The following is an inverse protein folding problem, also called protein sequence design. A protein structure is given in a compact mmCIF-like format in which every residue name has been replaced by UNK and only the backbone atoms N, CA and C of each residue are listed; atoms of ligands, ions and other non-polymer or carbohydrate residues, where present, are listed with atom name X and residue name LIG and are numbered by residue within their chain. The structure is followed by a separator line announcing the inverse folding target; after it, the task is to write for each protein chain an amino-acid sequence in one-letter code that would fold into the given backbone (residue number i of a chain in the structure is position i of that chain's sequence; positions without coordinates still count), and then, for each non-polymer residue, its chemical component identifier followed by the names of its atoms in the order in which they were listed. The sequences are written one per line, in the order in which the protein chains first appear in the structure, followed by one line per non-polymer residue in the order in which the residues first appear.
data_IF_666860099959
#
_entry.id   IF_666860099959
#
_cell.length_a   1.000
_cell.length_b   1.000
_cell.length_c   1.000
_cell.angle_alpha   90.00
_cell.angle_beta   90.00
_cell.angle_gamma   90.00
#
_symmetry.space_group_name_H-M   'P 1'
#
loop_
_entity.id
_entity.type
_entity.pdbx_description
1 polymer ?
#
# COMPACT_ATOMS: atom_id res chain seq x y z
N UNK A 1 11.12 11.62 1.19
CA UNK A 1 10.25 10.96 2.19
C UNK A 1 9.11 11.35 2.37
N UNK A 2 8.55 9.64 2.49
CA UNK A 2 6.66 9.45 2.94
C UNK A 2 6.48 9.29 3.76
N UNK A 3 5.59 8.98 3.91
CA UNK A 3 4.84 8.46 5.67
C UNK A 3 3.90 7.31 5.08
N UNK A 4 4.31 5.67 4.76
CA UNK A 4 3.71 4.41 4.51
C UNK A 4 3.39 3.46 5.13
N UNK A 5 2.25 3.47 5.16
CA UNK A 5 1.11 1.95 5.80
C UNK A 5 1.42 0.91 5.09
N UNK A 6 2.62 -0.28 5.70
CA UNK A 6 2.82 -1.70 5.27
C UNK A 6 1.71 -2.28 6.05
N UNK A 7 0.82 -2.90 5.14
CA UNK A 7 -0.40 -3.60 5.38
C UNK A 7 0.25 -5.01 5.13
N UNK A 8 0.01 -6.05 5.98
CA UNK A 8 1.40 -7.74 5.64
C UNK A 8 1.46 -8.15 6.54
N UNK A 9 0.50 -9.72 6.76
CA UNK A 9 0.51 -10.28 8.03
C UNK A 9 1.75 -11.54 8.29
N UNK A 10 2.77 -11.22 7.51
CA UNK A 10 3.80 -11.85 7.14
C UNK A 10 4.52 -10.79 7.98
N UNK A 11 5.43 -11.53 9.44
CA UNK A 11 6.06 -10.97 10.15
C UNK A 11 7.97 -10.52 9.10
N UNK A 12 8.03 -11.45 8.35
CA UNK A 12 9.64 -11.64 7.71
C UNK A 12 9.33 -10.29 6.57
N UNK A 13 8.60 -10.61 5.65
CA UNK A 13 7.72 -9.41 4.87
C UNK A 13 7.96 -8.12 5.71
N UNK A 14 7.09 -7.69 6.86
CA UNK A 14 7.62 -6.11 7.32
C UNK A 14 8.24 -5.89 7.45
N UNK A 15 9.09 -6.90 8.18
CA UNK A 15 10.73 -6.26 8.74
C UNK A 15 11.16 -5.72 7.46
N UNK A 16 11.51 -6.79 6.45
CA UNK A 16 12.63 -6.72 5.27
C UNK A 16 11.91 -5.07 4.63
N UNK A 17 10.62 -5.39 4.46
CA UNK A 17 10.15 -3.57 3.35
C UNK A 17 10.00 -2.97 4.22
N UNK A 18 9.95 -2.60 5.11
CA UNK A 18 10.20 -1.77 6.51
C UNK A 18 11.95 -1.15 6.22
N UNK A 19 12.82 -2.30 6.33
CA UNK A 19 13.76 -1.97 6.58
C UNK A 19 14.61 -1.43 4.79
N UNK A 20 14.22 -1.67 3.80
CA UNK A 20 14.30 -1.05 2.30
C UNK A 20 13.60 0.12 2.39
N UNK A 21 12.72 -0.10 2.74
CA UNK A 21 11.58 1.46 2.40
C UNK A 21 12.48 2.42 3.41
N UNK A 22 12.77 2.14 4.55
CA UNK A 22 13.47 3.26 5.72
C UNK A 22 14.57 3.86 4.75
N UNK A 23 15.50 2.91 4.37
CA UNK A 23 16.52 3.19 3.48
C UNK A 23 16.52 4.09 2.85
N UNK A 24 15.44 4.33 1.51
CA UNK A 24 14.64 5.03 0.49
C UNK A 24 13.98 6.60 1.40
N UNK A 25 14.45 6.78 2.73
CA UNK A 25 14.22 8.00 3.24
C UNK A 25 12.47 8.00 3.82
N UNK A 26 11.95 6.88 3.54
CA UNK A 26 10.43 6.88 3.88
C UNK A 26 10.11 6.41 5.48
N UNK A 27 9.04 6.89 6.17
CA UNK A 27 8.60 6.56 7.43
C UNK A 27 7.72 5.39 7.34
N UNK A 28 7.63 4.34 7.74
CA UNK A 28 7.27 3.16 7.81
C UNK A 28 6.29 2.79 8.60
N UNK A 29 5.33 2.98 8.64
CA UNK A 29 4.58 1.93 9.78
C UNK A 29 3.92 0.84 9.02
N UNK A 30 3.32 -0.01 10.36
CA UNK A 30 3.40 -1.65 10.18
C UNK A 30 1.98 -2.22 10.64
N UNK A 31 0.84 -2.79 9.92
CA UNK A 31 0.05 -3.54 10.36
C UNK A 31 0.26 -4.99 10.20
N UNK A 32 0.01 -5.55 10.48
CA UNK A 32 -0.48 -7.26 10.61
C UNK A 32 -1.64 -7.84 9.88
N UNK A 33 -2.76 -6.73 10.29
CA UNK A 33 -4.11 -7.40 9.91
C UNK A 33 -5.18 -6.04 9.24
N UNK A 34 -6.05 -6.16 8.73
CA UNK A 34 -6.81 -5.68 8.30
C UNK A 34 -7.83 -4.69 9.43
N UNK A 35 -7.69 -5.67 10.54
CA UNK A 35 -8.97 -4.77 11.44
C UNK A 35 -8.43 -3.62 11.89
N UNK A 36 -9.45 -2.93 11.84
CA UNK A 36 -9.41 -1.44 12.29
C UNK A 36 -8.18 -0.52 11.22
N UNK A 37 -8.20 -1.21 10.00
CA UNK A 37 -7.56 -0.40 9.20
C UNK A 37 -7.84 0.75 8.60
N UNK A 38 -9.02 1.50 8.67
CA UNK A 38 -9.34 2.28 8.35
C UNK A 38 -9.05 3.55 9.68
N UNK A 39 -9.34 2.96 11.02
CA UNK A 39 -8.91 3.99 11.89
C UNK A 39 -7.26 4.27 11.80
N UNK A 40 -6.62 3.50 11.49
CA UNK A 40 -4.95 3.55 11.19
C UNK A 40 -4.98 4.13 10.33
N UNK A 41 -5.46 4.49 9.63
CA UNK A 41 -5.07 5.42 7.94
C UNK A 41 -5.28 6.66 8.67
N UNK A 42 -7.07 6.80 9.56
CA UNK A 42 -7.03 7.85 10.00
C UNK A 42 -6.34 8.87 11.19
N UNK A 43 -5.34 7.62 11.72
CA UNK A 43 -4.26 8.42 13.22
C UNK A 43 -2.82 8.40 12.27
N UNK A 44 -3.02 7.28 11.66
CA UNK A 44 -1.66 7.50 10.60
C UNK A 44 -1.05 8.81 10.07
N UNK A 45 -2.46 8.88 8.81
CA UNK A 45 -2.61 10.02 7.69
C UNK A 45 -1.19 9.66 6.89
N UNK A 46 -1.08 8.04 6.37
CA UNK A 46 0.33 7.86 5.54
C UNK A 46 -0.35 8.89 4.14
N UNK A 47 0.81 9.02 3.12
CA UNK A 47 1.02 9.43 1.86
C UNK A 47 0.68 8.36 0.99
N UNK A 48 1.14 6.87 1.12
CA UNK A 48 1.14 5.95 0.61
C UNK A 48 0.41 4.51 1.71
N UNK A 49 -0.12 3.74 1.35
CA UNK A 49 -0.53 2.45 1.35
C UNK A 49 -0.29 1.02 1.11
N UNK A 50 0.68 0.36 1.39
CA UNK A 50 1.16 -1.09 0.71
C UNK A 50 0.32 -1.48 1.06
N UNK A 51 -0.78 -2.53 0.35
CA UNK A 51 -1.77 -3.61 0.96
C UNK A 51 -1.58 -4.86 0.54
N UNK A 52 -1.19 -6.06 1.24
CA UNK A 52 -1.11 -7.29 0.39
C UNK A 52 -2.99 -7.65 0.57
N UNK A 53 -3.42 -8.42 -0.83
CA UNK A 53 -4.73 -8.91 -1.11
C UNK A 53 -5.42 -10.13 -0.02
N UNK A 54 -4.38 -11.11 0.33
CA UNK A 54 -4.28 -12.14 0.72
C UNK A 54 -3.78 -12.15 2.35
N UNK A 55 -4.89 -11.74 3.65
CA UNK A 55 -4.52 -11.41 4.70
C UNK A 55 -5.13 -12.44 5.44
N UNK A 56 -4.61 -13.09 6.85
CA UNK A 56 -5.40 -14.45 7.09
C UNK A 56 -6.87 -14.14 7.63
N UNK A 57 -7.24 -12.30 7.97
CA UNK A 57 -8.40 -12.43 8.79
C UNK A 57 -9.15 -11.37 7.47
N UNK A 58 -8.85 -10.91 6.26
CA UNK A 58 -9.44 -9.92 5.80
C UNK A 58 -9.19 -10.02 3.89
N UNK A 59 -9.72 -10.12 3.05
CA UNK A 59 -9.41 -9.60 1.74
C UNK A 59 -9.43 -8.30 1.52
N UNK A 60 -8.32 -8.09 1.19
CA UNK A 60 -7.33 -6.76 0.71
C UNK A 60 -8.29 -6.48 -0.20
N UNK A 61 -8.57 -6.54 -1.19
CA UNK A 61 -9.34 -6.28 -2.27
C UNK A 61 -10.52 -5.58 -1.46
N UNK A 62 -11.52 -6.40 -0.75
CA UNK A 62 -12.25 -5.50 -0.04
C UNK A 62 -11.82 -4.38 0.78
N UNK A 63 -11.16 -4.50 1.56
CA UNK A 63 -10.26 -3.58 2.16
C UNK A 63 -9.81 -2.42 1.49
N UNK A 64 -9.39 -2.19 -0.06
CA UNK A 64 -9.46 -1.67 -1.03
C UNK A 64 -10.26 -0.62 -1.35
N UNK A 65 -11.66 -1.48 -1.80
CA UNK A 65 -12.98 -0.71 -1.55
C UNK A 65 -13.19 0.27 -1.08
N UNK A 66 -13.22 -0.28 0.23
CA UNK A 66 -13.45 0.72 1.90
C UNK A 66 -12.46 1.37 1.96
N UNK A 67 -11.07 1.36 1.89
CA UNK A 67 -10.26 2.51 1.57
C UNK A 67 -10.69 3.68 0.32
N UNK A 68 -10.87 3.59 -0.66
CA UNK A 68 -11.02 4.63 -1.71
C UNK A 68 -12.41 4.66 -1.56
N UNK A 69 -13.78 4.49 -0.99
CA UNK A 69 -14.70 5.21 -0.57
C UNK A 69 -14.87 6.18 0.46
N UNK A 70 -13.90 5.92 1.12
CA UNK A 70 -13.49 6.90 2.37
C UNK A 70 -12.13 7.91 2.06
N UNK A 71 -11.03 7.53 1.10
CA UNK A 71 -10.23 8.49 1.42
C UNK A 71 -10.06 7.93 -0.64
N UNK A 72 -10.51 8.85 -1.72
CA UNK A 72 -10.66 8.47 -2.74
C UNK A 72 -8.95 8.80 -3.58
N UNK A 73 -8.40 9.83 -2.44
CA UNK A 73 -7.45 10.52 -3.55
C UNK A 73 -6.05 9.86 -3.24
N UNK A 74 -5.97 8.34 -1.82
CA UNK A 74 -4.77 8.10 -1.13
C UNK A 74 -4.47 6.96 -2.11
N UNK A 75 -3.15 7.15 -2.60
CA UNK A 75 -2.29 5.88 -3.06
C UNK A 75 -2.44 5.02 -2.98
N UNK A 76 -2.73 3.48 -2.85
CA UNK A 76 -2.72 2.57 -2.72
C UNK A 76 -2.07 1.50 -3.69
N UNK A 77 -1.23 1.06 -2.96
CA UNK A 77 -0.36 -0.04 -3.85
C UNK A 77 -0.38 -1.26 -3.45
N UNK A 78 -1.38 -2.41 -4.19
CA UNK A 78 -1.40 -3.86 -4.14
C UNK A 78 0.02 -4.83 -4.15
N UNK A 79 0.31 -5.33 -2.97
CA UNK A 79 1.78 -6.33 -2.91
C UNK A 79 1.49 -7.38 -2.90
N UNK A 80 1.15 -7.82 -3.40
CA UNK A 80 0.50 -9.85 -2.99
C UNK A 80 2.17 -10.76 -3.92
N UNK A 81 2.08 -12.18 -3.45
CA UNK A 81 2.32 -13.10 -4.27
C UNK A 81 2.05 -13.38 -5.04
N UNK A 82 0.58 -13.37 -4.96
CA UNK A 82 -0.33 -13.71 -6.73
C UNK A 82 -0.57 -12.46 -7.39
N UNK A 83 -0.41 -13.22 -8.68
CA UNK A 83 -0.61 -12.03 -9.99
C UNK A 83 -2.07 -12.28 -10.36
N UNK A 84 -2.72 -13.67 -10.22
CA UNK A 84 -3.87 -13.82 -10.54
C UNK A 84 -4.99 -12.82 -10.37
N UNK A 85 -4.76 -11.61 -9.35
CA UNK A 85 -5.58 -11.02 -9.34
C UNK A 85 -5.75 -9.27 -10.06
N UNK A 86 -4.86 -9.15 -10.71
CA UNK A 86 -4.19 -8.49 -12.06
C UNK A 86 -5.50 -7.86 -12.31
N UNK A 87 -6.38 -9.13 -12.98
CA UNK A 87 -7.65 -8.88 -13.61
C UNK A 87 -9.10 -8.60 -12.89
N UNK A 88 -8.64 -8.70 -11.52
CA UNK A 88 -10.52 -8.50 -10.91
C UNK A 88 -10.58 -7.27 -10.57
N UNK A 89 -11.80 -6.98 -11.40
CA UNK A 89 -12.30 -5.77 -11.35
C UNK A 89 -11.83 -4.91 -10.30
N UNK A 90 -12.18 -5.36 -9.18
CA UNK A 90 -11.70 -4.55 -7.81
C UNK A 90 -10.06 -4.31 -7.71
N UNK A 91 -9.61 -4.51 -8.35
CA UNK A 91 -8.00 -4.23 -8.47
C UNK A 91 -7.75 -2.92 -8.57
N UNK A 92 -8.58 -2.40 -9.58
CA UNK A 92 -8.75 -1.36 -10.63
C UNK A 92 -8.34 -0.09 -9.85
N UNK A 93 -9.17 -0.06 -8.57
CA UNK A 93 -9.31 0.61 -7.46
C UNK A 93 -8.10 1.27 -7.07
N UNK A 94 -6.80 0.19 -7.45
CA UNK A 94 -5.36 0.59 -6.75
C UNK A 94 -4.62 1.44 -7.90
N UNK A 95 -3.60 1.74 -7.46
CA UNK A 95 -3.09 2.98 -8.18
C UNK A 95 -2.19 2.49 -8.98
N UNK A 96 -1.36 1.04 -7.86
CA UNK A 96 -0.42 0.28 -8.60
C UNK A 96 -0.43 -1.35 -8.44
N UNK A 97 -0.10 -2.09 -8.78
CA UNK A 97 -0.55 -3.57 -8.51
C UNK A 97 1.15 -4.19 -8.63
N UNK A 98 1.81 -4.69 -7.75
CA UNK A 98 2.95 -5.29 -7.46
C UNK A 98 2.82 -6.78 -6.67
N UNK A 99 3.24 -7.49 -7.95
CA UNK A 99 4.08 -9.15 -7.55
C UNK A 99 4.93 -9.11 -6.37
N UNK A 100 5.04 -10.02 -4.98
CA UNK A 100 5.88 -9.78 -4.48
C UNK A 100 7.31 -10.47 -4.42
N UNK A 101 8.46 -9.71 -4.94
CA UNK A 101 9.68 -10.63 -4.89
C UNK A 101 10.80 -10.35 -3.72
N UNK A 102 11.87 -10.68 -4.38
CA UNK A 102 13.27 -9.92 -3.27
C UNK A 102 14.02 -9.21 -3.61
N UNK A 103 13.38 -8.93 -5.33
CA UNK A 103 13.84 -7.35 -5.57
C UNK A 103 12.76 -6.48 -5.34
N UNK A 104 12.82 -5.72 -4.48
CA UNK A 104 11.71 -4.38 -4.22
C UNK A 104 11.88 -3.51 -5.20
N UNK A 105 12.56 -3.04 -6.53
CA UNK A 105 12.77 -1.95 -7.08
C UNK A 105 11.08 -1.67 -7.91
N UNK A 106 10.49 -2.72 -7.87
CA UNK A 106 9.11 -2.18 -8.60
C UNK A 106 8.29 -1.71 -7.96
N UNK A 107 8.29 -2.47 -5.97
CA UNK A 107 7.57 -1.43 -5.38
C UNK A 107 8.05 -0.02 -5.59
N UNK A 108 9.25 0.22 -5.01
CA UNK A 108 9.78 1.44 -4.69
C UNK A 108 9.32 2.31 -5.54
N UNK A 109 9.39 1.89 -7.19
CA UNK A 109 9.47 2.69 -7.88
C UNK A 109 7.72 3.06 -8.09
N UNK A 110 7.28 2.13 -7.40
CA UNK A 110 5.42 2.25 -7.77
C UNK A 110 4.74 3.23 -6.55
N UNK A 111 5.45 2.98 -5.57
CA UNK A 111 5.57 4.32 -4.40
C UNK A 111 6.12 5.41 -4.90
N UNK A 112 7.22 5.54 -4.97
CA UNK A 112 7.43 7.29 -5.80
C UNK A 112 6.51 8.02 -6.90
N UNK A 113 6.03 6.63 -7.88
CA UNK A 113 4.72 7.45 -8.54
C UNK A 113 3.76 7.59 -8.44
N UNK A 114 3.40 6.93 -7.01
CA UNK A 114 2.12 7.36 -6.72
C UNK A 114 2.53 8.59 -5.61
N UNK A 115 3.32 8.80 -5.10
CA UNK A 115 3.51 9.83 -4.13
C UNK A 115 3.63 11.13 -4.91
N UNK A 116 4.42 11.25 -6.22
CA UNK A 116 4.90 12.26 -6.89
C UNK A 116 3.30 12.76 -7.52
N UNK A 117 2.71 11.84 -8.38
CA UNK A 117 1.33 11.65 -9.26
C UNK A 117 0.56 12.46 -7.81
N UNK A 118 0.21 12.30 -6.71
CA UNK A 118 -0.69 12.99 -6.04
C UNK A 118 -0.05 13.98 -5.69
N UNK A 119 1.15 14.25 -5.54
CA UNK A 119 1.69 15.76 -5.25
C UNK A 119 1.55 16.47 -6.39
N UNK A 120 1.79 16.60 -7.19
CA UNK A 120 1.49 16.85 -8.46
C UNK A 120 0.52 17.71 -8.65
N UNK A 121 -0.93 16.38 -8.68
CA UNK A 121 -2.51 17.01 -8.37
C UNK A 121 -2.51 17.90 -7.49
N UNK A 122 -1.98 17.87 -6.33
CA UNK A 122 -1.80 18.81 -4.74
C UNK A 122 -1.15 20.44 -5.94
N UNK A 123 -0.34 19.87 -6.54
CA UNK A 123 0.02 21.72 -6.80
C UNK A 123 -0.34 22.17 -7.98
N UNK A 124 -1.47 21.47 -8.98
CA UNK A 124 -2.31 21.63 -10.12
C UNK A 124 -3.53 22.64 -9.34
N UNK A 125 -3.76 21.98 -7.51
CA UNK A 125 -5.15 22.86 -7.40
C UNK A 125 -4.76 24.22 -6.36
#
# INVERSE_FOLDING_TARGET
MARILLVDDEEHIRQLYTEELSEEGHKVFTVATGHNLLKRIDSLQPEAVVLDIRLVDYDGLELLEEIRNLYHDLPVILCTAYDTYKSDQKSVAADHYVVKSFDLSELKMAIERAIEGHTSMRLIV
#
